data_IF_920634663132
#
_entry.id   IF_920634663132
#
_cell.length_a   1.000
_cell.length_b   1.000
_cell.length_c   1.000
_cell.angle_alpha   90.00
_cell.angle_beta   90.00
_cell.angle_gamma   90.00
#
_symmetry.space_group_name_H-M   'P 1'
#
loop_
_entity.id
_entity.type
_entity.pdbx_description
1 polymer ?
#
# COMPACT_ATOMS: atom_id res chain seq x y z
N UNK A 1 -27.26 -2.66 -17.05
CA UNK A 1 -27.69 -2.32 -18.28
C UNK A 1 -27.57 -3.34 -18.61
N UNK A 2 -27.80 -3.40 -20.16
CA UNK A 2 -28.28 -5.10 -20.75
C UNK A 2 -27.22 -4.82 -21.63
N UNK A 3 -26.54 -6.48 -21.83
CA UNK A 3 -25.58 -6.72 -22.59
C UNK A 3 -26.04 -8.04 -23.66
N UNK A 4 -25.54 -7.92 -25.00
CA UNK A 4 -24.99 -8.66 -25.85
C UNK A 4 -24.95 -8.14 -26.88
N UNK A 5 -23.78 -8.25 -27.50
CA UNK A 5 -23.39 -7.74 -29.30
C UNK A 5 -23.84 -8.39 -30.17
N UNK A 6 -23.93 -8.04 -31.25
CA UNK A 6 -24.69 -8.46 -32.56
C UNK A 6 -24.28 -10.21 -32.64
N UNK A 7 -25.26 -10.51 -33.43
CA UNK A 7 -24.53 -11.79 -33.67
C UNK A 7 -23.53 -11.92 -34.60
N UNK A 8 -22.65 -13.22 -34.52
CA UNK A 8 -21.48 -13.41 -35.33
C UNK A 8 -20.49 -12.17 -34.58
N UNK A 9 -20.12 -11.68 -33.82
CA UNK A 9 -19.09 -10.74 -33.39
C UNK A 9 -18.05 -11.62 -33.28
N UNK A 10 -16.93 -10.60 -33.90
CA UNK A 10 -15.92 -12.04 -33.25
C UNK A 10 -14.46 -10.95 -32.73
N UNK A 11 -13.99 -11.16 -31.60
CA UNK A 11 -13.05 -10.33 -30.85
C UNK A 11 -12.11 -11.28 -30.49
N UNK A 12 -10.77 -10.54 -30.91
CA UNK A 12 -10.26 -11.63 -29.69
C UNK A 12 -9.05 -11.57 -28.66
N UNK A 13 -8.59 -11.92 -27.96
CA UNK A 13 -8.14 -11.62 -26.13
C UNK A 13 -7.39 -10.09 -26.61
N UNK A 14 -8.06 -9.28 -26.00
CA UNK A 14 -7.67 -8.24 -25.73
C UNK A 14 -7.59 -6.73 -26.59
N UNK A 15 -8.52 -7.61 -27.74
CA UNK A 15 -8.80 -6.45 -28.89
C UNK A 15 -9.99 -5.70 -28.58
N UNK A 16 -10.17 -4.58 -28.78
CA UNK A 16 -11.20 -3.41 -28.80
C UNK A 16 -12.89 -4.18 -29.44
N UNK A 17 -14.03 -3.55 -29.08
CA UNK A 17 -15.02 -4.00 -29.47
C UNK A 17 -16.24 -4.32 -28.41
N UNK A 18 -15.82 -4.75 -27.40
CA UNK A 18 -16.95 -4.72 -26.31
C UNK A 18 -17.06 -3.46 -25.25
N UNK A 19 -18.28 -3.50 -24.82
CA UNK A 19 -18.73 -2.68 -23.46
C UNK A 19 -16.98 -1.85 -22.84
N UNK A 20 -17.02 -1.10 -22.17
CA UNK A 20 -16.18 -0.48 -21.20
C UNK A 20 -15.86 -1.52 -20.14
N UNK A 21 -16.92 -1.84 -19.69
CA UNK A 21 -17.41 -2.80 -18.74
C UNK A 21 -16.48 -4.00 -18.40
N UNK A 22 -16.16 -4.25 -19.66
CA UNK A 22 -15.69 -5.68 -20.03
C UNK A 22 -14.34 -5.77 -19.31
N UNK A 23 -13.77 -4.52 -20.33
CA UNK A 23 -11.53 -3.79 -20.12
C UNK A 23 -11.74 -3.60 -18.73
N UNK A 24 -12.86 -3.22 -18.21
CA UNK A 24 -12.58 -3.01 -16.83
C UNK A 24 -12.55 -4.06 -15.58
N UNK A 25 -13.65 -5.33 -16.18
CA UNK A 25 -13.73 -6.39 -15.61
C UNK A 25 -12.57 -7.22 -15.53
N UNK A 26 -11.83 -6.93 -17.16
CA UNK A 26 -10.71 -7.78 -17.18
C UNK A 26 -9.98 -7.42 -16.45
N UNK A 27 -9.22 -6.03 -16.28
CA UNK A 27 -8.33 -5.30 -15.66
C UNK A 27 -8.10 -6.17 -13.89
N UNK A 28 -9.47 -5.62 -13.37
CA UNK A 28 -9.40 -5.79 -12.53
C UNK A 28 -8.71 -7.62 -11.86
N UNK A 29 -8.92 -8.35 -12.80
CA UNK A 29 -8.85 -9.94 -12.22
C UNK A 29 -7.27 -10.07 -13.48
N UNK A 30 -6.58 -8.86 -13.94
CA UNK A 30 -5.79 -9.65 -14.96
C UNK A 30 -5.66 -10.51 -15.81
N UNK A 31 -7.20 -10.61 -15.94
CA UNK A 31 -7.07 -11.04 -17.54
C UNK A 31 -8.03 -9.89 -19.12
N UNK A 32 -7.84 -11.24 -20.44
CA UNK A 32 -8.17 -10.64 -21.55
C UNK A 32 -9.77 -11.24 -21.83
N UNK A 33 -10.77 -10.61 -22.56
CA UNK A 33 -11.71 -10.77 -23.02
C UNK A 33 -11.32 -11.59 -24.31
N UNK A 34 -12.44 -12.47 -24.93
CA UNK A 34 -12.65 -12.61 -26.08
C UNK A 34 -14.00 -12.92 -26.49
N UNK A 35 -14.33 -13.16 -27.59
CA UNK A 35 -15.45 -13.72 -28.16
C UNK A 35 -15.60 -14.14 -29.80
N UNK A 36 -16.45 -14.71 -30.13
CA UNK A 36 -16.62 -15.81 -31.42
C UNK A 36 -17.54 -16.12 -31.68
N UNK A 37 -17.62 -16.19 -33.28
CA UNK A 37 -19.26 -16.19 -33.83
C UNK A 37 -20.12 -17.47 -33.38
N UNK A 38 -20.94 -17.14 -32.79
CA UNK A 38 -21.80 -18.77 -32.22
C UNK A 38 -21.91 -18.78 -30.81
N UNK A 39 -20.85 -17.57 -30.21
CA UNK A 39 -21.02 -17.93 -29.04
C UNK A 39 -21.98 -17.43 -28.20
N UNK A 40 -22.63 -18.22 -27.44
CA UNK A 40 -24.00 -18.35 -26.57
C UNK A 40 -25.00 -17.39 -27.51
N UNK A 41 -25.17 -17.78 -28.68
CA UNK A 41 -25.98 -16.61 -29.45
C UNK A 41 -27.73 -17.83 -29.41
N UNK A 42 -27.89 -18.80 -28.65
CA UNK A 42 -29.27 -19.51 -28.87
C UNK A 42 -29.82 -18.68 -27.91
N UNK A 43 -31.00 -19.34 -28.13
CA UNK A 43 -32.22 -18.66 -27.62
C UNK A 43 -32.87 -19.30 -26.62
N UNK A 44 -32.11 -19.88 -25.22
CA UNK A 44 -32.67 -20.96 -24.41
C UNK A 44 -34.08 -20.53 -23.54
N UNK A 45 -34.50 -21.33 -23.37
CA UNK A 45 -35.56 -21.54 -22.29
C UNK A 45 -35.32 -22.54 -21.62
N UNK A 46 -34.27 -22.10 -20.41
CA UNK A 46 -33.78 -22.80 -19.66
C UNK A 46 -34.37 -22.17 -18.88
N UNK A 47 -34.65 -22.56 -17.22
CA UNK A 47 -35.06 -21.47 -16.34
C UNK A 47 -33.44 -20.62 -15.28
N UNK A 48 -33.79 -19.53 -15.20
CA UNK A 48 -32.59 -18.33 -14.95
C UNK A 48 -31.93 -18.24 -15.74
N UNK A 49 -31.94 -18.38 -18.00
CA UNK A 49 -31.44 -18.08 -18.88
C UNK A 49 -32.58 -16.68 -19.49
N UNK A 50 -31.93 -15.46 -19.69
CA UNK A 50 -32.98 -14.64 -20.33
C UNK A 50 -33.23 -15.10 -21.69
N UNK A 51 -34.27 -14.42 -21.90
CA UNK A 51 -34.86 -14.40 -23.65
C UNK A 51 -33.40 -14.14 -24.48
N UNK A 52 -33.44 -14.63 -25.59
CA UNK A 52 -32.47 -13.98 -26.68
C UNK A 52 -32.68 -14.07 -28.03
N UNK A 53 -34.13 -13.69 -28.11
CA UNK A 53 -34.88 -13.61 -29.19
C UNK A 53 -34.07 -13.25 -30.48
N UNK A 54 -33.37 -12.21 -30.25
CA UNK A 54 -32.35 -11.47 -31.64
C UNK A 54 -31.09 -11.99 -31.30
N UNK A 55 -30.78 -12.70 -31.34
CA UNK A 55 -29.32 -13.73 -31.11
C UNK A 55 -28.18 -13.17 -30.64
N UNK A 56 -28.51 -12.53 -30.03
CA UNK A 56 -27.06 -11.17 -29.14
C UNK A 56 -25.87 -12.80 -28.92
N UNK A 57 -24.77 -12.02 -29.05
CA UNK A 57 -23.48 -12.99 -28.97
C UNK A 57 -23.73 -12.24 -27.38
N UNK A 58 -23.73 -13.42 -26.87
CA UNK A 58 -24.14 -13.35 -24.83
C UNK A 58 -22.60 -13.91 -24.41
N UNK A 59 -22.03 -14.93 -24.92
CA UNK A 59 -20.67 -15.25 -24.34
C UNK A 59 -19.38 -14.54 -24.56
N UNK A 60 -19.05 -14.97 -23.63
CA UNK A 60 -17.71 -13.79 -23.31
C UNK A 60 -16.68 -15.23 -22.57
N UNK A 61 -14.89 -15.16 -23.39
CA UNK A 61 -14.00 -16.37 -22.75
C UNK A 61 -12.90 -15.53 -21.84
N UNK A 62 -12.57 -15.75 -21.15
CA UNK A 62 -11.89 -15.00 -20.55
C UNK A 62 -10.36 -15.25 -19.96
N UNK A 63 -9.18 -14.80 -20.31
CA UNK A 63 -8.06 -15.53 -20.08
C UNK A 63 -6.99 -14.87 -19.28
N UNK A 64 -5.90 -15.76 -18.76
CA UNK A 64 -4.59 -14.96 -18.16
C UNK A 64 -4.16 -16.24 -17.35
N UNK A 65 -3.26 -15.78 -16.80
CA UNK A 65 -2.96 -16.66 -15.61
C UNK A 65 -3.41 -17.67 -15.07
N UNK A 66 -3.66 -18.96 -14.44
CA UNK A 66 -4.37 -20.20 -13.77
C UNK A 66 -4.83 -19.19 -12.53
N UNK A 67 -4.08 -18.92 -11.40
CA UNK A 67 -4.17 -17.71 -9.98
C UNK A 67 -5.31 -16.86 -10.49
N UNK A 68 -5.46 -15.86 -11.24
CA UNK A 68 -6.26 -15.13 -11.65
C UNK A 68 -7.74 -15.68 -12.52
N UNK A 69 -7.45 -16.28 -13.37
CA UNK A 69 -8.91 -17.18 -13.63
C UNK A 69 -9.65 -18.00 -12.71
N UNK A 70 -8.53 -18.53 -11.60
CA UNK A 70 -9.26 -19.17 -10.26
C UNK A 70 -10.11 -17.95 -9.52
N UNK A 71 -9.46 -17.22 -9.58
CA UNK A 71 -9.95 -15.82 -8.49
C UNK A 71 -11.12 -14.77 -8.61
N UNK A 72 -10.89 -14.74 -10.62
CA UNK A 72 -12.49 -14.57 -11.46
C UNK A 72 -13.18 -15.46 -11.01
N UNK A 73 -13.23 -16.65 -11.06
CA UNK A 73 -14.43 -17.84 -11.04
C UNK A 73 -14.87 -17.82 -9.78
N UNK A 74 -14.07 -17.84 -8.59
CA UNK A 74 -14.74 -17.67 -7.46
C UNK A 74 -15.35 -16.26 -7.42
N UNK A 75 -15.05 -15.04 -7.97
CA UNK A 75 -15.95 -13.99 -7.90
C UNK A 75 -17.21 -13.74 -8.53
N UNK A 76 -17.62 -14.56 -9.70
CA UNK A 76 -18.09 -14.79 -10.77
C UNK A 76 -19.39 -15.91 -9.65
N UNK A 77 -18.83 -16.68 -9.06
CA UNK A 77 -19.73 -17.54 -8.41
C UNK A 77 -20.07 -16.81 -7.30
N UNK A 78 -19.63 -15.98 -6.39
CA UNK A 78 -20.16 -14.67 -5.70
C UNK A 78 -21.33 -13.79 -5.96
N UNK A 79 -21.09 -13.24 -7.19
CA UNK A 79 -22.30 -12.59 -7.60
C UNK A 79 -23.23 -13.60 -8.56
N UNK A 80 -22.93 -14.43 -8.96
CA UNK A 80 -23.87 -15.97 -9.65
C UNK A 80 -25.50 -15.27 -10.12
N UNK A 81 -26.26 -14.60 -9.36
CA UNK A 81 -27.22 -14.16 -9.27
C UNK A 81 -27.56 -13.26 -10.67
N UNK A 82 -26.48 -12.73 -11.04
CA UNK A 82 -25.81 -12.31 -12.01
C UNK A 82 -25.56 -12.50 -13.53
N UNK A 83 -25.44 -13.98 -13.49
CA UNK A 83 -25.05 -14.59 -14.38
C UNK A 83 -26.02 -16.00 -14.93
N UNK A 84 -25.43 -16.25 -16.25
CA UNK A 84 -26.45 -17.35 -16.81
C UNK A 84 -25.81 -18.53 -16.78
N UNK A 85 -24.15 -18.66 -17.00
CA UNK A 85 -23.60 -19.24 -17.24
C UNK A 85 -22.40 -19.03 -16.36
N UNK A 86 -21.25 -19.74 -16.02
CA UNK A 86 -20.24 -19.89 -15.59
C UNK A 86 -19.55 -21.40 -15.88
N UNK A 87 -18.44 -21.47 -16.74
CA UNK A 87 -17.78 -22.70 -16.45
C UNK A 87 -15.92 -22.65 -16.68
N UNK A 88 -15.14 -23.28 -15.38
CA UNK A 88 -14.23 -22.97 -15.30
C UNK A 88 -13.64 -24.41 -14.79
N UNK A 89 -12.58 -25.14 -15.22
CA UNK A 89 -11.93 -26.20 -14.13
C UNK A 89 -10.51 -25.79 -14.11
N UNK A 90 -9.68 -25.96 -12.83
CA UNK A 90 -8.25 -25.32 -12.51
C UNK A 90 -7.67 -26.53 -13.49
N UNK A 91 -6.57 -26.53 -14.14
CA UNK A 91 -5.69 -27.65 -14.78
C UNK A 91 -4.87 -28.10 -13.96
N UNK A 92 -3.84 -27.47 -13.07
CA UNK A 92 -3.24 -27.94 -11.86
C UNK A 92 -4.25 -28.54 -10.43
N UNK A 93 -5.16 -28.06 -10.48
CA UNK A 93 -5.71 -28.86 -9.22
C UNK A 93 -7.15 -29.85 -9.50
N UNK A 94 -7.62 -29.69 -10.65
CA UNK A 94 -8.81 -30.63 -11.39
C UNK A 94 -9.75 -29.62 -10.53
N UNK A 95 -9.71 -28.52 -9.42
CA UNK A 95 -11.13 -28.24 -8.77
C UNK A 95 -11.81 -27.18 -9.97
N UNK A 96 -13.34 -27.05 -9.69
CA UNK A 96 -14.22 -26.86 -10.82
C UNK A 96 -15.01 -25.62 -10.07
N UNK A 97 -15.36 -24.63 -11.02
CA UNK A 97 -16.35 -23.96 -10.83
C UNK A 97 -17.60 -23.82 -11.66
N UNK A 98 -18.75 -24.19 -11.27
CA UNK A 98 -20.25 -24.55 -12.13
C UNK A 98 -21.06 -23.11 -12.11
N UNK A 99 -21.70 -22.15 -12.69
CA UNK A 99 -23.14 -21.64 -12.46
C UNK A 99 -24.12 -22.12 -13.66
N UNK A 100 -25.34 -22.80 -13.73
CA UNK A 100 -26.03 -22.62 -14.44
C UNK A 100 -27.31 -21.61 -13.86
N UNK A 101 -28.03 -21.04 -14.37
CA UNK A 101 -29.03 -20.10 -14.45
C UNK A 101 -29.20 -19.26 -13.00
N UNK A 102 -28.17 -18.71 -13.01
CA UNK A 102 -27.75 -18.04 -11.53
C UNK A 102 -28.12 -18.90 -10.59
N UNK A 103 -27.33 -20.64 -10.62
CA UNK A 103 -27.33 -21.04 -9.64
C UNK A 103 -25.95 -21.44 -9.63
N UNK A 104 -25.25 -22.40 -8.34
CA UNK A 104 -23.99 -22.99 -7.89
C UNK A 104 -24.29 -24.43 -8.62
N UNK A 105 -23.59 -25.10 -9.39
CA UNK A 105 -23.59 -25.70 -10.01
C UNK A 105 -22.39 -27.03 -9.98
N UNK A 106 -21.57 -26.21 -9.36
CA UNK A 106 -19.90 -27.12 -9.07
C UNK A 106 -19.98 -28.53 -8.48
N UNK A 107 -20.61 -28.31 -7.59
CA UNK A 107 -20.63 -30.20 -6.70
C UNK A 107 -21.56 -30.93 -7.30
N UNK A 108 -22.28 -30.33 -8.67
CA UNK A 108 -23.18 -31.29 -9.51
C UNK A 108 -22.87 -31.75 -10.82
N UNK A 109 -23.13 -32.98 -11.55
CA UNK A 109 -23.13 -33.40 -12.97
C UNK A 109 -23.28 -32.05 -14.33
N UNK A 110 -23.81 -31.15 -13.93
CA UNK A 110 -24.75 -30.32 -14.92
C UNK A 110 -23.49 -30.22 -15.84
N UNK A 111 -22.12 -29.50 -15.76
CA UNK A 111 -21.29 -29.54 -16.74
C UNK A 111 -20.13 -30.62 -16.38
N UNK A 112 -20.84 -31.70 -16.18
CA UNK A 112 -19.36 -32.75 -16.49
C UNK A 112 -18.72 -32.95 -17.25
N UNK A 113 -19.12 -33.14 -18.46
CA UNK A 113 -18.74 -33.16 -20.04
C UNK A 113 -17.79 -31.90 -21.03
N UNK A 114 -18.47 -31.06 -19.93
CA UNK A 114 -17.89 -29.15 -20.44
C UNK A 114 -16.36 -29.20 -20.20
N UNK A 115 -16.45 -29.68 -18.34
CA UNK A 115 -15.40 -28.87 -17.71
C UNK A 115 -14.09 -28.75 -18.25
N UNK A 116 -13.87 -29.80 -18.85
CA UNK A 116 -12.44 -30.57 -19.33
C UNK A 116 -11.87 -30.13 -20.69
N UNK A 117 -13.03 -28.89 -21.08
CA UNK A 117 -12.62 -28.37 -22.13
C UNK A 117 -12.46 -26.80 -21.68
N UNK A 118 -12.70 -26.58 -20.40
CA UNK A 118 -12.59 -25.34 -20.35
C UNK A 118 -11.74 -24.82 -19.07
N UNK A 119 -10.03 -25.07 -19.46
CA UNK A 119 -9.46 -25.35 -18.46
C UNK A 119 -7.95 -24.10 -19.16
N UNK A 120 -8.24 -23.80 -20.21
CA UNK A 120 -7.45 -22.53 -20.52
C UNK A 120 -8.10 -21.08 -20.53
N UNK A 121 -9.62 -21.44 -20.23
CA UNK A 121 -10.51 -19.90 -20.13
C UNK A 121 -11.07 -20.14 -19.05
N UNK A 122 -11.93 -19.21 -18.46
CA UNK A 122 -13.36 -18.91 -18.04
C UNK A 122 -14.06 -18.53 -18.81
N UNK A 123 -15.21 -19.14 -18.80
CA UNK A 123 -16.47 -19.21 -20.04
C UNK A 123 -17.61 -18.46 -18.88
N UNK A 124 -18.02 -17.03 -19.59
CA UNK A 124 -19.38 -16.49 -19.12
C UNK A 124 -20.78 -16.78 -19.83
N UNK A 125 -22.16 -16.07 -19.46
CA UNK A 125 -22.82 -16.44 -20.37
C UNK A 125 -23.75 -15.63 -19.48
N UNK A 126 -24.24 -14.21 -20.41
CA UNK A 126 -24.84 -13.04 -18.71
C UNK A 126 -25.88 -12.31 -20.20
N UNK A 127 -27.17 -11.82 -19.87
CA UNK A 127 -27.84 -10.41 -20.59
C UNK A 127 -27.79 -9.47 -20.07
N UNK A 128 -26.50 -9.57 -18.64
CA UNK A 128 -26.42 -7.83 -18.53
C UNK A 128 -24.95 -7.80 -18.03
N UNK A 129 -24.48 -6.59 -17.82
CA UNK A 129 -23.33 -6.58 -17.57
C UNK A 129 -23.20 -7.24 -15.97
N UNK A 130 -21.97 -7.72 -15.91
CA UNK A 130 -21.89 -8.26 -14.50
C UNK A 130 -21.28 -7.49 -13.45
N UNK A 131 -21.81 -7.75 -12.72
CA UNK A 131 -21.33 -5.99 -11.61
C UNK A 131 -19.82 -5.95 -11.64
N UNK A 132 -19.07 -4.98 -11.18
CA UNK A 132 -18.41 -4.72 -10.63
C UNK A 132 -17.73 -5.37 -9.60
N UNK A 133 -16.71 -6.14 -9.19
CA UNK A 133 -16.03 -6.12 -7.73
C UNK A 133 -16.31 -4.65 -7.46
N UNK A 134 -16.63 -4.12 -6.31
CA UNK A 134 -16.38 -3.39 -5.37
C UNK A 134 -15.19 -2.45 -5.32
N UNK A 135 -14.43 -1.81 -6.31
CA UNK A 135 -13.16 -1.27 -6.71
C UNK A 135 -12.47 -3.14 -7.06
N UNK A 136 -11.64 -2.96 -8.33
CA UNK A 136 -10.78 -3.73 -8.12
C UNK A 136 -10.32 -4.15 -7.19
N UNK A 137 -9.88 -5.58 -6.78
CA UNK A 137 -8.62 -6.18 -5.75
C UNK A 137 -7.35 -6.02 -5.97
N UNK A 138 -6.77 -4.79 -6.16
CA UNK A 138 -5.25 -4.64 -5.88
C UNK A 138 -5.00 -4.69 -4.77
N UNK A 139 -4.22 -5.94 -4.51
CA UNK A 139 -3.98 -6.23 -3.14
C UNK A 139 -2.65 -4.98 -3.00
N UNK A 140 -2.45 -4.28 -1.87
CA UNK A 140 -1.85 -3.31 -1.96
C UNK A 140 0.15 -3.79 -1.51
N UNK A 141 0.81 -4.14 -2.56
CA UNK A 141 1.78 -4.44 -1.95
C UNK A 141 2.50 -3.03 -2.09
N UNK A 142 3.83 -3.48 -0.95
CA UNK A 142 4.69 -2.39 -0.09
C UNK A 142 6.06 -3.05 0.20
N UNK A 143 7.05 -1.94 0.22
CA UNK A 143 8.56 -2.43 1.17
C UNK A 143 8.05 -2.00 2.39
N UNK A 144 8.90 -2.81 3.15
CA UNK A 144 9.70 -2.25 4.70
C UNK A 144 11.21 -2.25 4.39
N UNK A 145 11.52 -1.09 4.80
CA UNK A 145 13.16 -0.48 4.65
C UNK A 145 13.47 -0.02 6.24
N UNK A 146 14.98 -0.14 5.93
CA UNK A 146 15.54 0.13 7.21
C UNK A 146 17.33 1.11 6.72
N UNK A 147 18.00 1.34 7.44
CA UNK A 147 19.32 1.59 7.10
C UNK A 147 19.92 0.56 6.39
N UNK A 148 19.42 -0.77 5.95
CA UNK A 148 20.34 -1.38 5.29
C UNK A 148 20.07 -1.50 3.86
N UNK A 149 18.91 -1.03 3.73
CA UNK A 149 19.09 -0.12 2.37
C UNK A 149 19.45 1.13 1.69
N UNK A 150 19.67 1.06 0.39
CA UNK A 150 20.07 2.31 -0.24
C UNK A 150 18.70 3.50 0.43
N UNK A 151 19.01 4.60 1.04
CA UNK A 151 17.98 5.91 0.42
C UNK A 151 16.87 5.03 -0.32
N UNK A 152 15.64 5.56 -0.10
CA UNK A 152 14.26 5.67 -1.23
C UNK A 152 14.57 7.13 -1.69
N UNK A 153 14.17 7.15 -3.42
CA UNK A 153 14.17 7.71 -4.23
C UNK A 153 12.89 7.59 -5.08
N UNK A 154 12.85 8.88 -6.11
CA UNK A 154 11.40 8.51 -7.17
C UNK A 154 11.15 7.12 -8.01
N UNK A 155 11.74 6.22 -7.69
CA UNK A 155 12.30 5.25 -8.65
C UNK A 155 10.97 4.49 -7.59
N UNK A 156 11.08 4.42 -6.52
CA UNK A 156 9.85 3.44 -5.56
C UNK A 156 8.72 3.56 -6.32
N UNK A 157 7.89 2.15 -6.71
CA UNK A 157 6.73 2.09 -7.76
C UNK A 157 5.13 2.08 -6.62
N UNK A 158 5.57 1.87 -5.76
CA UNK A 158 4.43 1.35 -4.66
C UNK A 158 3.35 2.75 -3.98
N UNK A 159 2.20 2.49 -3.84
CA UNK A 159 1.21 3.52 -2.82
C UNK A 159 1.39 3.60 -1.64
N UNK A 160 2.32 2.67 -0.80
CA UNK A 160 2.54 2.65 0.82
C UNK A 160 4.19 2.17 0.83
N UNK A 161 4.58 2.62 2.05
CA UNK A 161 5.91 2.28 2.33
C UNK A 161 6.40 2.60 3.88
N UNK A 162 6.81 1.39 4.06
CA UNK A 162 7.15 1.35 5.70
C UNK A 162 8.91 1.37 5.70
N UNK A 163 9.24 2.63 6.57
CA UNK A 163 10.64 3.10 7.31
C UNK A 163 11.00 3.10 8.51
N UNK A 164 12.18 2.38 8.57
CA UNK A 164 12.84 2.26 10.09
C UNK A 164 13.03 3.45 10.81
N UNK A 165 12.05 3.78 11.67
CA UNK A 165 12.90 5.19 12.70
C UNK A 165 13.86 4.80 13.48
N UNK A 166 13.56 3.70 14.18
CA UNK A 166 14.35 3.27 15.66
C UNK A 166 14.58 1.95 15.80
N UNK A 167 15.85 0.95 16.16
CA UNK A 167 15.68 0.09 17.08
C UNK A 167 16.13 0.07 18.63
N UNK A 168 14.86 0.39 19.64
CA UNK A 168 14.87 0.81 20.62
C UNK A 168 15.06 2.51 20.56
N UNK A 169 16.38 2.59 21.19
CA UNK A 169 17.38 3.81 21.28
C UNK A 169 18.01 4.20 20.59
N UNK A 170 18.50 3.20 19.37
CA UNK A 170 19.47 3.39 17.76
C UNK A 170 18.67 3.98 16.96
N UNK A 171 19.47 4.98 16.29
CA UNK A 171 18.41 5.66 15.25
C UNK A 171 18.90 5.68 14.05
N UNK A 172 17.86 5.03 13.46
CA UNK A 172 18.16 4.54 11.93
C UNK A 172 18.77 5.40 11.37
N UNK A 173 19.63 5.11 10.29
CA UNK A 173 20.56 6.18 9.76
C UNK A 173 20.19 6.67 8.56
N UNK A 174 19.63 6.04 7.99
CA UNK A 174 18.62 6.34 6.66
C UNK A 174 16.85 7.09 6.81
N UNK A 175 17.03 7.50 8.32
CA UNK A 175 15.46 7.75 8.76
C UNK A 175 15.24 8.88 7.88
N UNK A 176 16.29 9.95 8.37
CA UNK A 176 15.67 11.46 8.15
C UNK A 176 15.51 12.17 6.70
N UNK A 177 16.40 11.02 5.75
CA UNK A 177 16.30 11.30 4.18
C UNK A 177 15.07 10.37 3.68
N UNK A 178 15.00 9.28 4.32
CA UNK A 178 13.77 8.31 3.71
C UNK A 178 12.01 9.33 4.24
N UNK A 179 12.24 9.76 5.54
CA UNK A 179 11.10 10.46 6.08
C UNK A 179 10.70 11.60 5.34
N UNK A 180 12.17 12.85 5.06
CA UNK A 180 11.71 13.77 3.90
C UNK A 180 11.56 13.22 2.94
N UNK A 181 11.51 12.42 2.20
CA UNK A 181 10.78 11.83 1.04
C UNK A 181 9.87 11.22 1.24
N UNK A 182 9.31 10.85 2.08
CA UNK A 182 8.17 10.37 2.47
C UNK A 182 7.14 11.21 2.02
N UNK A 183 7.35 11.93 3.08
CA UNK A 183 6.71 13.30 3.29
C UNK A 183 6.10 14.51 1.95
N UNK A 184 7.20 14.55 1.20
CA UNK A 184 7.14 15.04 0.15
C UNK A 184 6.35 14.21 -1.17
N UNK A 185 6.57 12.43 -0.92
CA UNK A 185 5.78 11.50 -1.77
C UNK A 185 4.10 11.75 -1.50
N UNK A 186 3.91 11.81 0.38
CA UNK A 186 2.60 12.10 0.50
C UNK A 186 1.89 13.43 0.01
N UNK A 187 2.49 14.17 0.07
CA UNK A 187 2.27 15.68 -0.43
C UNK A 187 2.07 15.61 -1.43
N UNK A 188 2.47 15.20 -2.42
CA UNK A 188 1.97 14.80 -4.09
C UNK A 188 1.24 14.19 -4.45
N UNK A 189 0.75 13.08 -3.59
CA UNK A 189 -0.33 12.01 -4.03
C UNK A 189 0.40 10.82 -4.30
N UNK A 190 1.95 10.77 -4.05
CA UNK A 190 2.81 9.28 -4.92
C UNK A 190 2.38 8.11 -3.46
N UNK A 191 2.60 8.71 -2.28
CA UNK A 191 1.99 7.64 -1.21
C UNK A 191 0.74 8.13 -1.14
N UNK A 192 0.16 7.18 -0.81
CA UNK A 192 -1.50 7.10 -0.50
C UNK A 192 -1.43 7.02 1.06
N UNK A 193 -0.74 6.31 1.62
CA UNK A 193 -0.14 6.69 3.29
C UNK A 193 1.55 6.01 4.05
N UNK A 194 2.14 6.47 4.71
CA UNK A 194 3.09 5.94 5.00
C UNK A 194 3.08 5.16 6.44
N UNK A 195 4.01 4.38 6.68
CA UNK A 195 4.20 3.84 7.52
C UNK A 195 5.45 3.89 8.18
N UNK A 196 6.20 4.11 9.17
CA UNK A 196 7.54 4.54 10.37
C UNK A 196 6.96 3.58 11.85
N UNK A 197 8.49 2.91 11.28
CA UNK A 197 8.31 1.02 12.26
C UNK A 197 9.27 1.86 13.35
N UNK A 198 9.41 1.15 14.48
CA UNK A 198 10.82 0.72 15.38
C UNK A 198 10.67 -0.57 15.24
N UNK A 199 11.81 -0.91 15.80
CA UNK A 199 12.01 -2.40 16.25
C UNK A 199 11.80 -2.17 18.05
N UNK A 200 11.46 -3.06 18.65
CA UNK A 200 11.04 -2.81 19.94
C UNK A 200 11.29 -3.37 20.95
N UNK A 201 11.98 -2.55 21.87
CA UNK A 201 13.04 -3.32 23.38
C UNK A 201 12.10 -2.91 24.42
N UNK A 202 11.22 -3.47 24.83
CA UNK A 202 10.56 -3.50 25.56
C UNK A 202 10.80 -3.05 27.42
N UNK A 203 12.41 -3.80 27.61
CA UNK A 203 12.85 -3.11 28.71
C UNK A 203 13.06 -1.72 28.91
N UNK A 204 12.80 -1.22 27.66
CA UNK A 204 13.25 0.31 28.02
C UNK A 204 12.74 1.22 27.00
N UNK A 205 11.19 0.80 26.81
CA UNK A 205 10.32 1.07 26.19
C UNK A 205 9.92 2.53 26.16
N UNK A 206 10.72 3.46 27.49
CA UNK A 206 10.34 4.68 27.80
C UNK A 206 11.60 5.30 26.67
N UNK A 207 12.91 5.24 26.27
CA UNK A 207 13.62 5.15 25.59
C UNK A 207 13.47 4.97 24.00
N UNK A 208 12.68 3.48 23.75
CA UNK A 208 12.22 3.48 22.48
C UNK A 208 11.38 4.42 21.78
N UNK A 209 10.38 4.94 23.11
CA UNK A 209 9.12 6.01 22.29
C UNK A 209 9.48 7.21 22.20
N UNK A 210 10.40 7.59 22.58
CA UNK A 210 11.17 8.95 23.13
C UNK A 210 12.07 8.83 21.60
N UNK A 211 12.81 8.32 20.79
CA UNK A 211 13.29 7.99 20.32
C UNK A 211 12.81 8.43 19.26
N UNK A 212 11.57 7.61 18.71
CA UNK A 212 10.38 7.73 17.64
C UNK A 212 9.88 8.71 17.44
N UNK A 213 9.59 9.82 18.63
CA UNK A 213 9.03 11.18 18.70
C UNK A 213 10.00 11.77 18.04
N UNK A 214 11.19 11.83 18.88
CA UNK A 214 12.33 13.02 18.67
C UNK A 214 12.84 12.77 17.09
N UNK A 215 12.46 11.75 16.40
CA UNK A 215 13.65 11.54 14.99
C UNK A 215 12.44 12.17 14.31
N UNK A 216 11.04 11.86 14.85
CA UNK A 216 9.76 12.49 14.07
C UNK A 216 9.47 13.91 14.10
N UNK A 217 9.87 14.34 14.83
CA UNK A 217 9.85 15.77 15.66
C UNK A 217 10.90 16.56 14.73
N UNK A 218 12.24 16.24 14.66
CA UNK A 218 13.21 16.78 14.36
C UNK A 218 13.17 16.73 12.81
N UNK A 219 12.82 15.85 12.10
CA UNK A 219 11.90 15.74 10.35
C UNK A 219 11.15 16.34 10.06
N UNK A 220 10.53 17.30 10.91
CA UNK A 220 9.48 18.44 11.11
C UNK A 220 8.21 17.91 11.26
N UNK A 221 7.86 16.80 12.08
CA UNK A 221 7.21 15.96 12.70
C UNK A 221 5.81 15.12 12.04
N UNK A 222 4.75 14.83 12.23
CA UNK A 222 4.11 13.58 12.39
C UNK A 222 3.45 13.97 11.15
N UNK A 223 3.41 13.64 9.66
CA UNK A 223 2.42 13.24 9.28
C UNK A 223 0.97 12.62 9.15
N UNK A 224 0.07 13.80 8.96
CA UNK A 224 -1.55 13.17 9.25
C UNK A 224 -1.59 12.02 8.42
N UNK A 225 -1.14 11.48 6.99
CA UNK A 225 -1.35 9.95 6.18
C UNK A 225 -0.12 9.10 7.08
N UNK A 226 0.48 8.95 8.02
CA UNK A 226 1.69 8.68 8.68
C UNK A 226 1.09 7.43 9.85
N UNK A 227 1.32 6.53 9.63
CA UNK A 227 0.70 5.25 10.71
C UNK A 227 2.06 4.67 11.50
N UNK A 228 1.83 4.56 12.57
CA UNK A 228 3.74 4.05 13.47
C UNK A 228 3.54 2.44 13.54
N UNK A 229 4.23 1.54 13.15
CA UNK A 229 4.49 0.15 13.30
C UNK A 229 5.69 -0.36 14.56
N UNK A 230 4.70 -1.09 15.41
CA UNK A 230 5.76 -1.81 16.62
C UNK A 230 5.85 -2.75 15.87
N UNK A 231 7.06 -2.89 15.51
CA UNK A 231 8.06 -4.53 15.13
C UNK A 231 8.28 -5.54 16.23
N UNK A 232 7.49 -6.56 16.78
CA UNK A 232 7.75 -7.14 17.56
C UNK A 232 8.49 -8.63 17.19
N UNK A 233 9.29 -9.11 17.20
CA UNK A 233 10.68 -9.67 17.38
C UNK A 233 11.49 -10.23 18.52
N UNK A 234 11.79 -11.50 18.82
CA UNK A 234 12.34 -12.15 19.72
C UNK A 234 13.81 -12.10 19.47
N UNK A 235 14.41 -11.48 18.10
CA UNK A 235 15.90 -11.16 17.86
C UNK A 235 16.61 -9.93 18.83
N UNK A 236 16.55 -10.40 19.68
CA UNK A 236 18.00 -9.55 20.76
C UNK A 236 17.12 -9.10 22.12
N UNK A 237 15.39 -9.62 22.04
CA UNK A 237 14.75 -9.19 23.12
C UNK A 237 14.88 -10.84 24.33
N UNK A 238 14.87 -10.16 25.43
CA UNK A 238 14.42 -11.16 26.17
C UNK A 238 13.31 -12.40 26.39
N UNK A 239 13.25 -13.84 26.27
CA UNK A 239 12.11 -14.43 25.79
C UNK A 239 10.84 -14.40 27.05
N UNK A 240 10.14 -14.70 26.62
CA UNK A 240 8.70 -15.01 27.13
C UNK A 240 7.76 -13.86 27.04
N UNK A 241 6.90 -13.61 28.21
CA UNK A 241 5.56 -12.56 27.77
C UNK A 241 6.46 -11.47 28.08
N UNK A 242 6.47 -10.28 27.09
CA UNK A 242 6.81 -8.87 27.10
C UNK A 242 5.60 -7.57 26.79
N UNK A 243 4.62 -8.37 26.97
CA UNK A 243 2.79 -6.96 26.73
C UNK A 243 3.13 -5.99 27.32
N UNK A 244 3.62 -6.04 29.04
CA UNK A 244 3.79 -4.36 29.27
C UNK A 244 4.47 -4.06 28.59
N UNK A 245 5.46 -3.71 28.65
CA UNK A 245 6.57 -3.22 27.74
C UNK A 245 6.07 -2.77 26.52
N UNK A 246 5.91 -3.83 26.00
CA UNK A 246 4.50 -3.28 24.12
C UNK A 246 3.84 -3.01 24.47
N UNK A 247 3.10 -2.83 25.38
CA UNK A 247 1.76 -2.14 25.30
C UNK A 247 1.94 -0.81 26.53
N UNK A 248 3.00 -0.70 26.89
CA UNK A 248 3.76 0.81 27.40
C UNK A 248 3.81 1.46 26.38
N UNK A 249 4.86 1.06 24.72
CA UNK A 249 5.43 1.99 23.77
C UNK A 249 4.29 2.02 23.13
N UNK A 250 2.81 1.18 23.09
CA UNK A 250 1.77 1.09 21.96
C UNK A 250 0.94 2.77 22.73
N UNK A 251 1.03 2.74 24.12
CA UNK A 251 -0.14 3.71 24.66
C UNK A 251 0.95 4.99 24.40
N UNK A 252 2.18 4.97 24.53
CA UNK A 252 2.74 6.47 24.38
C UNK A 252 2.75 6.76 22.67
N UNK A 253 2.86 6.11 22.06
CA UNK A 253 3.20 6.15 20.57
C UNK A 253 1.22 6.58 20.02
N UNK A 254 0.25 5.94 20.70
CA UNK A 254 -1.02 6.33 20.09
C UNK A 254 -1.24 7.57 20.72
N UNK A 255 -1.20 7.83 22.51
CA UNK A 255 -1.15 9.68 22.99
C UNK A 255 -0.13 10.40 21.81
N UNK A 256 0.55 10.33 21.33
CA UNK A 256 1.48 11.23 20.15
C UNK A 256 0.77 11.36 18.86
N UNK A 257 0.72 10.22 18.19
CA UNK A 257 -0.63 10.55 17.14
C UNK A 257 -2.01 10.88 17.15
N UNK A 258 -2.24 10.75 18.33
CA UNK A 258 -3.67 11.19 18.66
C UNK A 258 -5.14 10.07 18.53
N UNK A 259 -4.52 8.91 17.78
CA UNK A 259 -5.77 8.02 17.51
C UNK A 259 -4.74 7.20 17.55
N UNK A 260 -5.21 5.88 18.55
CA UNK A 260 -4.98 4.42 18.73
C UNK A 260 -5.22 3.44 17.56
N UNK A 261 -5.53 4.14 16.36
CA UNK A 261 -5.94 3.83 15.16
C UNK A 261 -5.06 3.52 14.51
N UNK A 262 -3.81 4.54 14.69
CA UNK A 262 -2.60 4.41 13.44
C UNK A 262 -1.67 3.85 14.25
N UNK A 263 -1.89 3.05 15.08
CA UNK A 263 -0.72 2.23 15.88
C UNK A 263 -0.75 0.71 15.03
N UNK A 264 0.18 0.15 14.82
CA UNK A 264 0.16 -0.79 14.11
C UNK A 264 0.96 -2.20 14.62
N UNK A 265 0.65 -3.35 14.89
CA UNK A 265 1.45 -4.07 15.50
C UNK A 265 2.52 -4.95 14.16
N UNK A 266 3.72 -5.20 14.18
CA UNK A 266 4.29 -6.62 13.56
C UNK A 266 4.29 -7.82 14.36
N UNK A 267 5.14 -8.96 13.48
CA UNK A 267 5.77 -10.07 14.21
C UNK A 267 5.23 -11.37 13.02
N UNK A 268 5.70 -11.88 13.50
CA UNK A 268 5.71 -13.45 12.88
C UNK A 268 4.89 -13.93 14.12
N UNK A 269 3.99 -14.71 13.68
CA UNK A 269 3.10 -15.90 14.39
C UNK A 269 3.46 -16.12 16.03
N UNK A 270 4.43 -16.71 16.16
CA UNK A 270 5.64 -17.17 17.04
C UNK A 270 5.81 -15.87 18.28
N UNK A 271 6.47 -14.98 17.76
CA UNK A 271 6.82 -13.96 18.74
C UNK A 271 5.30 -13.01 18.73
N UNK A 272 4.63 -13.00 18.23
CA UNK A 272 3.01 -11.96 18.30
C UNK A 272 2.46 -13.06 19.82
N UNK A 273 2.16 -14.52 19.53
CA UNK A 273 1.66 -15.42 20.44
C UNK A 273 3.08 -15.17 22.08
N UNK A 274 3.64 -15.34 21.59
CA UNK A 274 5.29 -15.61 22.31
C UNK A 274 5.30 -14.24 23.64
N UNK A 275 5.50 -13.24 23.01
CA UNK A 275 5.92 -12.06 23.40
C UNK A 275 5.34 -10.90 23.66
N UNK A 276 4.09 -10.91 22.79
CA UNK A 276 2.88 -9.59 22.53
C UNK A 276 1.63 -11.10 22.96
N UNK A 277 1.56 -11.43 24.45
CA UNK A 277 -0.03 -12.25 24.75
C UNK A 277 -1.21 -11.55 24.75
N UNK A 278 -1.06 -10.01 25.16
CA UNK A 278 -1.68 -9.33 25.75
C UNK A 278 -1.73 -8.49 25.25
N UNK A 279 -2.64 -8.09 23.71
CA UNK A 279 -2.63 -7.04 22.67
C UNK A 279 -3.77 -6.07 23.59
N UNK A 280 -3.52 -5.16 22.69
CA UNK A 280 -4.47 -4.09 22.98
C UNK A 280 -5.75 -4.48 21.58
N UNK A 281 -7.27 -4.49 22.44
CA UNK A 281 -8.40 -4.80 21.32
C UNK A 281 -8.26 -3.94 20.07
N UNK A 282 -8.61 -4.72 18.63
CA UNK A 282 -8.92 -4.09 17.44
C UNK A 282 -7.38 -3.68 16.96
N UNK A 283 -6.23 -4.15 17.80
CA UNK A 283 -4.67 -3.68 17.07
C UNK A 283 -4.70 -4.63 15.86
N UNK A 284 -4.35 -3.44 14.66
CA UNK A 284 -4.27 -4.08 13.39
C UNK A 284 -2.82 -4.53 13.14
N UNK A 285 -2.59 -6.08 12.34
CA UNK A 285 -1.13 -6.21 12.70
C UNK A 285 -0.50 -6.78 10.86
N UNK A 286 0.25 -5.99 10.84
CA UNK A 286 1.07 -7.12 9.72
C UNK A 286 1.70 -8.21 9.98
N UNK A 287 1.65 -9.07 9.39
CA UNK A 287 1.98 -10.66 10.29
C UNK A 287 3.18 -11.19 9.38
N UNK A 288 4.65 -11.39 9.72
CA UNK A 288 5.54 -11.62 8.89
C UNK A 288 5.22 -13.93 8.59
N UNK A 289 5.23 -14.32 7.27
CA UNK A 289 5.15 -15.21 7.41
C UNK A 289 5.37 -15.96 5.57
N UNK A 290 7.06 -16.11 5.34
CA UNK A 290 7.99 -16.27 4.20
C UNK A 290 7.27 -17.77 3.20
N UNK A 291 6.79 -18.12 2.52
CA UNK A 291 6.37 -18.74 1.49
C UNK A 291 5.12 -19.56 1.92
N UNK A 292 4.02 -19.24 2.72
CA UNK A 292 2.79 -19.10 3.28
C UNK A 292 2.00 -17.80 3.27
N UNK A 293 0.38 -17.50 3.48
CA UNK A 293 -0.34 -16.58 3.80
C UNK A 293 -0.83 -17.03 5.34
N UNK A 294 0.09 -16.64 6.11
CA UNK A 294 -0.77 -16.16 7.48
C UNK A 294 -1.75 -16.12 8.30
N UNK A 295 -2.65 -16.62 8.87
CA UNK A 295 -3.39 -16.16 9.15
C UNK A 295 -3.31 -15.61 10.67
N UNK A 296 -4.05 -14.71 11.49
CA UNK A 296 -3.91 -14.03 12.49
C UNK A 296 -5.30 -13.29 12.66
N UNK A 297 -5.57 -13.11 13.97
CA UNK A 297 -6.92 -12.02 14.22
C UNK A 297 -6.25 -10.77 14.43
N UNK A 298 -6.15 -9.63 13.66
CA UNK A 298 -6.72 -8.43 13.43
C UNK A 298 -5.53 -8.17 12.48
N UNK A 299 -5.28 -9.20 11.43
CA UNK A 299 -4.10 -9.08 10.17
C UNK A 299 -4.39 -8.18 9.51
N UNK A 300 -3.86 -7.29 8.98
CA UNK A 300 -4.36 -6.37 7.66
C UNK A 300 -3.44 -6.56 6.46
N UNK A 301 -2.30 -6.83 7.03
CA UNK A 301 -1.18 -7.67 5.83
C UNK A 301 -0.19 -8.15 6.10
N UNK A 302 0.55 -8.38 5.29
CA UNK A 302 1.53 -9.94 5.58
C UNK A 302 2.60 -9.31 5.02
N UNK A 303 4.14 -9.72 5.63
CA UNK A 303 4.92 -9.86 4.84
C UNK A 303 5.82 -11.03 4.69
N UNK A 304 5.75 -11.13 2.77
CA UNK A 304 5.62 -12.65 2.30
C UNK A 304 7.23 -13.23 2.47
N UNK A 305 8.24 -12.24 2.14
CA UNK A 305 9.39 -12.20 1.81
C UNK A 305 10.07 -11.61 2.43
N UNK A 306 11.55 -11.69 2.39
CA UNK A 306 12.71 -11.07 2.74
C UNK A 306 13.67 -10.70 1.73
N UNK A 307 13.06 -10.45 0.50
CA UNK A 307 13.86 -11.03 -1.07
C UNK A 307 14.60 -11.52 -1.63
N UNK A 308 14.94 -13.07 -0.42
CA UNK A 308 15.60 -14.41 -0.73
C UNK A 308 14.82 -15.05 -1.63
N UNK A 309 13.57 -15.02 -1.46
CA UNK A 309 12.68 -16.18 -1.96
C UNK A 309 11.67 -16.15 -1.80
N UNK A 310 10.83 -16.78 -1.53
CA UNK A 310 9.15 -17.31 -1.16
C UNK A 310 8.04 -15.93 -1.40
N UNK A 311 8.51 -15.30 -2.95
CA UNK A 311 7.18 -14.42 -3.41
C UNK A 311 6.23 -15.45 -3.96
N UNK A 312 6.31 -16.58 -4.05
CA UNK A 312 5.12 -17.28 -5.08
C UNK A 312 4.39 -16.73 -6.11
N UNK A 313 5.28 -15.84 -6.87
CA UNK A 313 5.09 -14.79 -8.02
C UNK A 313 4.62 -13.62 -8.00
N UNK A 314 4.65 -13.43 -6.87
CA UNK A 314 4.69 -11.68 -6.10
C UNK A 314 6.33 -11.39 -6.40
N UNK A 315 6.30 -10.27 -6.49
CA UNK A 315 7.85 -9.01 -6.39
C UNK A 315 8.47 -9.58 -5.20
N UNK A 316 10.24 -9.42 -5.37
CA UNK A 316 10.94 -10.04 -4.03
C UNK A 316 11.85 -8.91 -3.67
N UNK A 317 10.92 -7.68 -4.17
CA UNK A 317 12.02 -6.91 -4.24
C UNK A 317 11.79 -5.41 -5.01
N UNK A 318 12.25 -4.20 -4.39
CA UNK A 318 11.84 -3.34 -5.46
C UNK A 318 12.98 -2.07 -5.77
N UNK A 319 12.76 -1.23 -6.92
CA UNK A 319 13.40 -0.03 -7.17
C UNK A 319 13.68 0.94 -5.67
N UNK A 320 14.31 2.12 -5.00
CA UNK A 320 15.67 1.48 -5.50
C UNK A 320 16.61 0.40 -4.65
N UNK A 321 15.82 -0.15 -3.69
CA UNK A 321 16.37 -1.17 -2.69
C UNK A 321 16.59 -2.50 -3.48
N UNK A 322 16.13 -2.69 -4.81
CA UNK A 322 16.64 -4.24 -4.92
C UNK A 322 16.08 -5.05 -4.19
N UNK A 323 17.06 -6.26 -3.66
CA UNK A 323 15.87 -7.44 -2.88
C UNK A 323 15.63 -6.43 -1.71
N UNK A 324 14.54 -6.86 -1.11
CA UNK A 324 14.04 -6.15 -0.03
C UNK A 324 12.81 -6.96 0.81
N UNK A 325 12.48 -6.72 2.16
CA UNK A 325 11.05 -7.03 2.52
C UNK A 325 10.14 -6.62 1.60
N UNK A 326 9.21 -7.85 1.22
CA UNK A 326 7.69 -6.74 0.46
C UNK A 326 7.05 -7.88 1.42
N UNK A 327 5.60 -6.82 1.21
CA UNK A 327 4.04 -6.98 1.97
C UNK A 327 3.01 -6.92 0.72
N UNK A 328 2.08 -7.44 1.45
CA UNK A 328 0.42 -7.25 0.00
C UNK A 328 -0.16 -7.38 1.69
N UNK A 329 -1.08 -6.30 1.56
CA UNK A 329 -2.17 -6.24 1.97
C UNK A 329 -3.79 -7.18 2.01
N UNK A 330 -3.14 -8.32 1.14
CA UNK A 330 -3.89 -9.44 1.04
C UNK A 330 -5.56 -9.14 0.30
N UNK A 331 -5.75 -8.10 -0.36
CA UNK A 331 -7.15 -7.90 -1.33
C UNK A 331 -7.68 -6.42 -0.50
N UNK A 332 -6.88 -5.94 0.31
CA UNK A 332 -7.43 -4.44 0.51
C UNK A 332 -6.06 -3.28 -0.42
N UNK A 333 -7.27 -2.35 -1.02
CA UNK A 333 -6.66 -1.19 -1.90
C UNK A 333 -5.80 -0.24 -0.61
N UNK A 334 -5.37 0.48 -1.57
CA UNK A 334 -4.09 1.53 -0.83
C UNK A 334 -4.85 2.64 0.55
N UNK A 335 -6.30 2.78 -0.29
CA UNK A 335 -6.98 3.29 0.19
C UNK A 335 -7.89 2.95 1.81
N UNK A 336 -8.13 1.51 1.44
CA UNK A 336 -9.10 0.70 2.49
C UNK A 336 -8.04 0.14 3.49
N UNK A 337 -6.81 0.18 3.01
CA UNK A 337 -5.42 -0.36 4.01
C UNK A 337 -5.30 0.92 4.65
N UNK A 338 -5.36 1.91 4.44
CA UNK A 338 -4.80 3.43 4.96
C UNK A 338 -6.18 3.81 6.02
N UNK A 339 -7.39 3.56 5.59
CA UNK A 339 -8.56 2.98 6.15
C UNK A 339 -8.66 2.53 7.68
N UNK A 340 -8.18 1.69 7.45
CA UNK A 340 -7.70 0.35 8.41
C UNK A 340 -6.85 0.45 9.53
N UNK A 341 -5.51 1.67 9.28
CA UNK A 341 -4.48 2.25 9.79
C UNK A 341 -5.35 4.10 10.53
N UNK A 342 -6.54 3.97 10.50
CA UNK A 342 -6.70 5.03 11.04
C UNK A 342 -6.37 6.26 9.94
N UNK A 343 -6.42 6.23 8.96
CA UNK A 343 -5.97 6.92 8.02
C UNK A 343 -7.09 7.48 6.92
N UNK A 344 -7.91 8.38 7.25
CA UNK A 344 -8.89 8.57 6.65
C UNK A 344 -8.65 9.70 5.65
N UNK A 345 -9.61 9.56 4.45
CA UNK A 345 -9.33 9.74 3.11
C UNK A 345 -9.59 11.61 2.74
N UNK A 346 -10.16 11.86 3.98
CA UNK A 346 -10.83 13.86 3.88
C UNK A 346 -9.61 14.63 4.48
N UNK A 347 -8.35 14.18 4.62
CA UNK A 347 -7.07 14.87 4.77
C UNK A 347 -7.27 16.10 3.38
N UNK A 348 -7.77 16.99 3.29
CA UNK A 348 -7.52 18.19 2.21
C UNK A 348 -6.12 18.05 2.31
N UNK A 349 -5.30 18.14 0.79
CA UNK A 349 -3.55 18.32 0.54
C UNK A 349 -3.32 19.60 1.17
N UNK A 350 -2.65 20.23 2.03
CA UNK A 350 -2.56 21.00 2.61
C UNK A 350 -2.28 22.51 1.75
N UNK A 351 -3.27 22.86 1.69
CA UNK A 351 -3.51 24.33 0.54
C UNK A 351 -1.73 24.48 0.42
N UNK A 352 -1.45 24.27 -0.62
CA UNK A 352 -0.11 25.05 -1.37
C UNK A 352 -0.10 26.43 -0.97
N UNK A 353 0.86 26.80 -0.26
CA UNK A 353 0.90 28.50 0.60
C UNK A 353 0.68 29.14 -0.85
N UNK A 354 -0.41 29.91 -0.60
CA UNK A 354 -0.72 30.13 -1.82
C UNK A 354 0.53 31.33 -2.26
N UNK A 355 1.02 31.29 -3.87
CA UNK A 355 1.60 32.19 -4.67
C UNK A 355 2.03 33.82 -4.37
N UNK A 356 2.75 33.51 -3.38
CA UNK A 356 2.64 35.10 -2.38
C UNK A 356 3.91 35.86 -3.89
N UNK A 357 3.43 36.94 -4.22
CA UNK A 357 4.04 37.76 -4.87
C UNK A 357 5.76 37.25 -5.19
N UNK A 358 6.51 37.49 -6.78
CA UNK A 358 7.75 36.49 -7.03
C UNK A 358 8.57 37.04 -5.82
N UNK A 359 8.97 36.03 -5.89
CA UNK A 359 10.37 36.02 -4.76
C UNK A 359 11.48 37.35 -4.71
N UNK A 360 11.84 38.28 -3.80
CA UNK A 360 13.04 38.62 -4.39
C UNK A 360 13.52 38.16 -4.34
N UNK A 361 15.28 37.88 -5.01
CA UNK A 361 16.40 37.19 -5.00
C UNK A 361 16.63 37.16 -4.07
N UNK A 362 16.92 35.42 -4.14
CA UNK A 362 16.79 34.54 -2.59
C UNK A 362 18.54 35.15 -1.47
N UNK A 363 18.06 36.10 -0.73
CA UNK A 363 19.33 36.04 0.18
C UNK A 363 20.20 34.88 0.26
N UNK A 364 21.18 34.89 0.69
CA UNK A 364 22.02 33.62 1.70
C UNK A 364 21.13 32.93 2.45
N UNK A 365 20.93 31.62 2.76
CA UNK A 365 20.41 31.19 3.33
C UNK A 365 21.42 30.25 4.46
N UNK A 366 21.72 30.18 6.07
CA UNK A 366 22.18 29.62 6.64
C UNK A 366 21.93 28.60 6.59
N UNK A 367 23.37 27.82 6.16
CA UNK A 367 23.37 26.37 6.13
C UNK A 367 24.27 25.79 7.08
N UNK A 368 24.00 25.59 8.40
CA UNK A 368 23.79 25.16 9.75
C UNK A 368 24.90 25.50 10.54
N UNK A 369 25.33 24.66 11.45
CA UNK A 369 26.31 25.49 12.84
C UNK A 369 27.21 26.81 12.72
N UNK A 370 28.13 26.47 11.60
CA UNK A 370 28.96 27.24 11.00
C UNK A 370 28.45 28.84 10.85
N UNK A 371 26.95 29.16 10.43
CA UNK A 371 26.34 30.32 10.00
C UNK A 371 25.82 30.90 11.53
N UNK A 372 25.88 29.66 12.28
CA UNK A 372 24.91 30.41 13.71
C UNK A 372 26.37 31.22 14.03
N UNK A 373 27.14 30.91 14.33
CA UNK A 373 28.88 31.89 14.60
C UNK A 373 28.27 33.33 13.83
N UNK A 374 28.11 33.81 12.17
CA UNK A 374 27.86 34.87 12.01
C UNK A 374 26.53 36.09 12.89
N UNK A 375 25.89 35.33 13.95
CA UNK A 375 24.86 35.97 14.57
C UNK A 375 25.25 36.01 16.29
N UNK A 376 26.05 35.08 16.25
CA UNK A 376 27.06 35.16 17.92
C UNK A 376 27.18 36.47 18.45
N UNK A 377 27.20 37.23 19.21
CA UNK A 377 27.64 38.15 20.06
C UNK A 377 29.13 37.94 20.39
N UNK A 378 30.27 38.72 20.70
CA UNK A 378 31.24 38.12 21.06
C UNK A 378 32.41 39.61 21.51
N UNK A 379 32.10 39.28 22.99
CA UNK A 379 32.64 39.79 23.97
C UNK A 379 34.02 40.98 23.43
N UNK A 380 34.69 40.13 23.04
CA UNK A 380 35.74 40.57 22.08
C UNK A 380 35.92 41.44 20.90
N UNK A 381 34.31 41.15 20.17
CA UNK A 381 33.90 42.67 19.34
C UNK A 381 33.69 43.47 20.48
N UNK A 382 33.48 44.00 21.02
CA UNK A 382 32.54 44.99 21.74
C UNK A 382 31.21 44.36 21.88
N UNK A 383 30.52 43.61 22.35
CA UNK A 383 29.45 42.61 22.10
C UNK A 383 28.73 42.21 20.88
N UNK A 384 29.43 42.64 19.93
CA UNK A 384 29.43 43.11 18.04
C UNK A 384 29.04 41.72 17.92
N UNK A 385 27.96 41.07 16.45
CA UNK A 385 28.83 40.02 15.43
C UNK A 385 29.52 40.36 14.83
N UNK A 386 29.99 39.03 14.40
CA UNK A 386 31.26 38.98 13.18
C UNK A 386 30.64 39.74 12.07
N UNK A 387 29.35 39.92 11.47
CA UNK A 387 28.66 40.68 10.70
C UNK A 387 29.10 42.42 11.11
N UNK A 388 28.21 42.43 12.03
CA UNK A 388 28.52 43.61 12.38
C UNK A 388 30.08 44.61 12.58
N UNK A 389 30.94 43.79 12.90
CA UNK A 389 32.16 43.94 13.14
C UNK A 389 32.58 44.28 11.53
N UNK A 390 32.63 43.46 10.87
CA UNK A 390 33.09 43.40 9.47
C UNK A 390 32.68 44.64 9.08
N UNK A 391 31.47 45.25 8.77
CA UNK A 391 30.91 45.96 8.17
C UNK A 391 31.47 47.48 8.81
N UNK A 392 31.70 47.60 9.99
CA UNK A 392 31.97 48.72 10.53
C UNK A 392 33.85 49.00 9.64
N UNK A 393 34.51 48.13 9.96
CA UNK A 393 35.78 48.01 9.22
C UNK A 393 35.88 48.40 7.54
N UNK A 394 34.35 47.50 7.20
CA UNK A 394 34.10 48.51 5.62
C UNK A 394 34.16 49.62 5.75
N UNK A 395 33.33 49.88 6.53
CA UNK A 395 32.65 51.88 6.68
C UNK A 395 33.75 52.34 6.83
N UNK A 396 34.75 52.42 7.88
CA UNK A 396 35.81 52.77 8.28
C UNK A 396 36.84 53.24 6.93
N UNK A 397 37.10 51.76 6.23
CA UNK A 397 38.01 51.86 4.75
C UNK A 397 37.37 52.28 3.50
N UNK A 398 36.58 52.05 3.95
CA UNK A 398 35.80 52.57 1.95
C UNK A 398 34.95 53.73 2.14
N UNK A 399 34.63 54.37 3.30
CA UNK A 399 33.57 55.28 3.63
C UNK A 399 32.45 54.88 3.17
N UNK A 400 31.81 53.78 3.54
CA UNK A 400 30.22 53.67 3.75
C UNK A 400 29.85 53.27 4.64
N UNK A 401 28.42 53.09 4.96
CA UNK A 401 27.54 53.20 5.90
C UNK A 401 26.66 52.12 6.14
N UNK A 402 27.17 51.21 5.79
CA UNK A 402 26.37 49.77 5.78
C UNK A 402 26.15 49.49 7.28
N UNK A 403 26.91 49.66 8.13
CA UNK A 403 26.52 49.62 9.32
C UNK A 403 24.67 49.63 9.90
N UNK A 404 24.76 50.95 9.84
CA UNK A 404 22.83 51.57 9.65
C UNK A 404 22.24 50.51 8.45
N UNK A 405 22.62 49.60 7.81
CA UNK A 405 21.11 49.39 6.71
C UNK A 405 20.94 47.49 7.54
N UNK A 406 20.24 47.91 8.46
CA UNK A 406 19.96 46.68 9.08
C UNK A 406 19.71 45.31 8.10
N UNK A 407 20.31 44.22 8.47
CA UNK A 407 20.29 43.08 7.78
C UNK A 407 19.13 42.11 7.94
#
# INVERSE_FOLDING_TARGET
>A
MSYGLPTGTNINYGQPGFPDWVYQLGAAFNLRASTYPGHQESDRVEAGYARNPNRQNRGIDWAGAVPDMDRFAEYLLSTRGSLEQVIWQNPATGARIGVAGGKDVTQTAYYAADYSGHTDHVHTRQSEAIPMPDAPPKDTLFADVSEWQVPVDDSYPYPVLSIRVSDGSYQDRNFARNYTWMRAALNSGKLTFGIVYTYVRPQTWQSNAATVKQMIDAAGGLHPRIALMLDIESGGNPPGDQSGGINAIYSALADYTGDPARIIGYGNVSDLNGMWRTKPPGIRLIVAGYGRLPTYPGMVAHQYTDGQGYGGGLPEGCPPFGNCDMNAANGLTPAEFAAACGISGDLQPEPDPEPGPPPAPAGPVPVGPADDQLTLRWPCLGDQTLVEAVAEIRDAVLGTNDRKRGW
#
